data_IF_324915537734
#
_entry.id   IF_324915537734
#
_cell.length_a   1.000
_cell.length_b   1.000
_cell.length_c   1.000
_cell.angle_alpha   90.00
_cell.angle_beta   90.00
_cell.angle_gamma   90.00
#
_symmetry.space_group_name_H-M   'P 1'
#
loop_
_entity.id
_entity.type
_entity.pdbx_description
1 polymer ?
#
# COMPACT_ATOMS: atom_id res chain seq x y z
N UNK A 1 -3.92 -6.24 22.47
CA UNK A 1 -5.56 -5.70 21.74
C UNK A 1 -5.30 -4.85 20.68
N UNK A 2 -5.62 -5.06 19.23
CA UNK A 2 -4.77 -4.41 18.23
C UNK A 2 -6.28 -3.77 18.29
N UNK A 3 -6.21 -2.44 18.24
CA UNK A 3 -7.47 -1.39 17.60
C UNK A 3 -7.72 -1.80 16.03
N UNK A 4 -8.55 -2.30 15.48
CA UNK A 4 -8.83 -2.78 14.51
C UNK A 4 -9.24 -1.24 13.40
N UNK A 5 -8.52 -0.75 12.60
CA UNK A 5 -8.29 -0.03 11.62
C UNK A 5 -9.43 -0.29 10.70
N UNK A 6 -10.27 0.81 10.83
CA UNK A 6 -11.50 0.37 10.06
C UNK A 6 -11.46 2.07 9.18
N UNK A 7 -11.11 1.85 7.52
CA UNK A 7 -11.11 2.97 6.83
C UNK A 7 -12.04 4.21 6.47
N UNK A 8 -12.11 4.64 6.75
CA UNK A 8 -13.04 5.63 5.64
C UNK A 8 -12.73 5.87 4.02
N UNK A 9 -13.91 5.75 3.48
CA UNK A 9 -13.67 6.42 2.14
C UNK A 9 -12.94 7.49 1.88
N UNK A 10 -12.76 8.65 2.83
CA UNK A 10 -12.38 9.72 2.04
C UNK A 10 -10.55 9.98 2.69
N UNK A 11 -10.16 8.57 3.73
CA UNK A 11 -9.44 8.48 4.19
C UNK A 11 -8.57 7.23 3.19
N UNK A 12 -9.11 6.58 2.90
CA UNK A 12 -8.41 5.35 1.69
C UNK A 12 -6.96 5.89 1.07
N UNK A 13 -7.17 7.22 0.48
CA UNK A 13 -6.01 7.74 -0.58
C UNK A 13 -4.51 7.43 0.14
N UNK A 14 -4.77 7.88 1.50
CA UNK A 14 -3.77 7.76 2.37
C UNK A 14 -3.19 6.58 2.55
N UNK A 15 -3.64 5.64 2.17
CA UNK A 15 -3.28 4.25 2.86
C UNK A 15 -3.01 3.31 1.71
N UNK A 16 -3.34 4.23 0.20
CA UNK A 16 -2.89 4.02 -1.10
C UNK A 16 -1.32 4.32 -1.43
N UNK A 17 -1.45 5.47 -1.44
CA UNK A 17 -0.16 6.43 -1.53
C UNK A 17 1.22 6.41 -0.60
N UNK A 18 2.39 5.79 -1.72
CA UNK A 18 3.65 5.13 -1.19
C UNK A 18 4.27 6.48 -1.25
N UNK A 19 5.12 6.27 -0.69
CA UNK A 19 6.61 7.55 -0.65
C UNK A 19 8.10 6.62 -0.19
N UNK A 20 8.40 7.71 -1.19
CA UNK A 20 10.37 7.61 -1.10
C UNK A 20 9.75 7.60 0.22
N UNK A 21 11.31 6.69 1.10
CA UNK A 21 11.28 7.01 2.91
C UNK A 21 12.41 7.62 3.12
N UNK A 22 13.33 7.27 2.16
CA UNK A 22 14.40 8.88 1.99
C UNK A 22 14.32 10.20 2.08
N UNK A 23 14.08 10.47 0.83
CA UNK A 23 13.16 11.48 -0.12
C UNK A 23 12.42 11.97 1.05
N UNK A 24 11.20 11.35 1.42
CA UNK A 24 9.74 11.53 1.79
C UNK A 24 9.15 12.33 0.28
N UNK A 25 9.39 11.89 -0.72
CA UNK A 25 8.81 12.26 -1.97
C UNK A 25 7.56 11.45 -2.43
N UNK A 26 6.46 11.56 -2.60
CA UNK A 26 5.76 10.54 -3.37
C UNK A 26 6.16 9.97 -4.45
N UNK A 27 6.15 8.14 -4.47
CA UNK A 27 6.50 7.18 -5.46
C UNK A 27 5.35 6.70 -6.31
N UNK A 28 3.91 6.80 -6.02
CA UNK A 28 3.15 6.07 -6.87
C UNK A 28 1.89 5.94 -5.87
N UNK A 29 0.81 4.67 -6.05
CA UNK A 29 -0.12 4.39 -5.76
C UNK A 29 0.03 2.93 -5.15
N UNK A 30 -0.74 2.02 -4.06
CA UNK A 30 -0.60 0.65 -3.93
C UNK A 30 -1.86 0.18 -5.23
N UNK A 31 -1.85 -0.52 -6.07
CA UNK A 31 -2.41 -1.17 -7.10
C UNK A 31 -3.70 -2.61 -6.42
N UNK A 32 -2.16 -3.32 -5.92
CA UNK A 32 -2.67 -4.40 -5.30
C UNK A 32 -1.05 -4.74 -3.85
N UNK A 33 -1.98 -5.24 -2.87
CA UNK A 33 -1.33 -5.93 -1.86
C UNK A 33 -1.37 -7.29 -1.31
N UNK A 34 -0.58 -7.78 -0.88
CA UNK A 34 -0.51 -8.98 0.09
C UNK A 34 0.58 -9.35 1.51
N UNK A 35 0.51 -10.03 2.14
CA UNK A 35 1.38 -10.17 3.10
C UNK A 35 3.02 -10.28 2.62
N UNK A 36 3.56 -10.63 1.07
CA UNK A 36 4.56 -11.03 0.92
C UNK A 36 5.18 -9.83 0.30
N UNK A 37 4.17 -8.88 -0.45
CA UNK A 37 4.84 -8.06 -1.79
C UNK A 37 3.20 -7.35 -1.85
N UNK A 38 3.67 -5.94 -3.02
CA UNK A 38 3.02 -5.04 -3.59
C UNK A 38 3.02 -4.69 -4.56
N UNK A 39 1.89 -4.53 -5.68
CA UNK A 39 1.76 -3.76 -6.98
C UNK A 39 2.00 -2.03 -6.42
N UNK A 40 2.63 -1.74 -7.42
CA UNK A 40 3.75 -0.30 -7.40
C UNK A 40 2.83 0.20 -8.48
N UNK A 41 1.87 1.36 -8.49
CA UNK A 41 1.53 1.86 -10.06
C UNK A 41 2.17 3.39 -9.70
N UNK A 42 3.39 3.68 -11.16
CA UNK A 42 3.85 4.87 -10.46
C UNK A 42 4.23 5.58 -12.03
N UNK A 43 4.60 6.87 -12.38
CA UNK A 43 4.70 7.61 -13.46
C UNK A 43 6.19 7.16 -14.24
N UNK A 44 6.69 6.81 -13.56
CA UNK A 44 8.14 6.25 -13.46
C UNK A 44 8.28 4.92 -13.26
N UNK A 45 9.08 4.19 -14.23
CA UNK A 45 9.56 2.37 -14.05
C UNK A 45 10.53 2.56 -13.19
N UNK A 46 10.18 1.59 -12.16
CA UNK A 46 11.02 1.05 -11.29
C UNK A 46 12.14 0.05 -11.44
N UNK A 47 13.44 0.50 -10.85
CA UNK A 47 14.60 -0.59 -11.14
C UNK A 47 14.32 -1.79 -11.00
N UNK A 48 14.44 -2.35 -11.66
CA UNK A 48 14.51 -4.20 -11.24
C UNK A 48 15.85 -4.64 -10.75
N UNK A 49 15.27 -5.65 -9.82
CA UNK A 49 16.39 -5.81 -8.89
C UNK A 49 17.16 -5.04 -7.79
N UNK A 50 16.74 -3.73 -7.89
CA UNK A 50 17.04 -2.66 -6.87
C UNK A 50 16.33 -3.21 -5.24
N UNK A 51 16.43 -2.84 -4.49
CA UNK A 51 16.08 -2.50 -3.24
C UNK A 51 15.28 -0.73 -3.02
N UNK A 52 14.28 -0.94 -2.62
CA UNK A 52 13.61 0.47 -2.36
C UNK A 52 12.75 0.57 -0.81
N UNK A 53 13.83 1.77 0.00
CA UNK A 53 12.85 1.46 1.39
C UNK A 53 11.86 2.89 1.56
N UNK A 54 10.62 2.22 1.17
CA UNK A 54 9.25 2.81 0.94
C UNK A 54 8.48 3.04 2.42
N UNK A 55 7.39 4.03 2.18
CA UNK A 55 6.66 4.51 3.28
C UNK A 55 5.62 5.02 3.03
N UNK A 56 4.50 4.24 3.81
CA UNK A 56 2.92 4.42 3.91
C UNK A 56 2.75 5.74 5.23
N UNK A 57 1.70 6.72 4.68
CA UNK A 57 1.89 7.75 5.62
C UNK A 57 0.07 7.50 5.88
N UNK A 58 -0.49 6.63 7.15
CA UNK A 58 -1.48 6.72 6.95
C UNK A 58 -2.48 7.18 8.32
N UNK A 59 -3.77 7.61 8.64
CA UNK A 59 -4.10 8.24 9.73
C UNK A 59 -3.74 7.24 11.01
N UNK A 60 -2.95 8.04 12.23
CA UNK A 60 -2.81 7.69 13.32
C UNK A 60 -3.82 8.23 14.18
N UNK A 61 -3.84 7.44 15.79
CA UNK A 61 -4.37 8.36 16.33
C UNK A 61 -4.34 9.84 17.38
N UNK A 62 -5.45 10.27 17.13
CA UNK A 62 -5.10 11.53 17.34
C UNK A 62 -5.25 12.69 16.34
N UNK A 63 -5.40 12.19 15.39
CA UNK A 63 -4.73 12.84 13.91
C UNK A 63 -3.92 13.06 13.48
N UNK A 64 -3.10 12.73 14.22
CA UNK A 64 -1.32 12.37 13.58
C UNK A 64 -1.19 11.76 12.64
N UNK A 65 -0.58 11.43 11.67
CA UNK A 65 -0.36 10.74 10.63
C UNK A 65 0.83 9.50 11.34
N UNK A 66 0.54 8.27 11.19
CA UNK A 66 1.11 6.90 11.28
C UNK A 66 2.32 7.04 9.83
N UNK A 67 3.14 6.65 10.14
CA UNK A 67 4.09 6.20 9.50
C UNK A 67 4.46 4.96 9.33
N UNK A 68 4.79 4.08 7.99
CA UNK A 68 4.51 2.57 8.02
C UNK A 68 5.99 2.42 7.20
N UNK A 69 6.66 2.10 7.74
CA UNK A 69 7.90 1.76 6.65
C UNK A 69 8.51 0.71 6.85
N UNK A 70 8.99 -0.01 5.33
CA UNK A 70 9.40 -1.04 4.64
C UNK A 70 10.16 -0.62 3.77
N UNK A 71 11.19 -2.11 3.65
CA UNK A 71 11.90 -2.21 2.46
C UNK A 71 11.51 -3.26 1.47
N UNK A 72 11.62 -3.12 0.39
CA UNK A 72 10.76 -4.08 -0.90
C UNK A 72 12.21 -4.27 -1.78
N UNK A 73 12.13 -5.49 -3.11
CA UNK A 73 12.77 -5.68 -3.74
C UNK A 73 11.72 -5.39 -4.75
N UNK A 74 11.96 -4.75 -5.73
CA UNK A 74 11.71 -4.96 -7.30
C UNK A 74 11.84 -5.89 -7.80
N UNK A 75 10.57 -6.69 -8.68
CA UNK A 75 10.89 -7.57 -9.27
C UNK A 75 10.43 -7.93 -10.50
N UNK A 76 9.50 -6.57 -10.93
CA UNK A 76 9.51 -6.75 -12.52
C UNK A 76 8.92 -4.82 -12.20
N UNK A 77 8.94 -4.70 -13.73
CA UNK A 77 8.14 -3.63 -14.14
C UNK A 77 7.78 -3.52 -15.57
N UNK A 78 6.81 -3.17 -15.60
CA UNK A 78 5.70 -2.83 -17.25
C UNK A 78 5.31 -1.82 -17.34
N UNK A 79 4.91 -1.19 -18.33
CA UNK A 79 3.85 -0.27 -18.62
C UNK A 79 2.52 -0.33 -18.81
N UNK A 80 1.91 0.13 -17.51
CA UNK A 80 0.36 0.01 -17.46
C UNK A 80 -0.71 -0.02 -18.66
N UNK A 81 -2.35 -0.16 -18.65
CA UNK A 81 -2.96 0.11 -19.50
C UNK A 81 -3.22 1.25 -19.74
N UNK A 82 -2.83 2.59 -19.03
CA UNK A 82 -2.63 4.13 -18.79
C UNK A 82 -1.34 4.42 -19.16
N UNK A 83 -1.36 4.88 -20.55
CA UNK A 83 -0.21 5.62 -20.93
C UNK A 83 0.42 6.71 -20.09
N UNK A 84 1.58 6.25 -19.89
CA UNK A 84 2.56 6.88 -19.02
C UNK A 84 2.56 6.73 -17.55
N UNK A 85 2.33 5.27 -17.62
CA UNK A 85 2.36 5.06 -15.78
C UNK A 85 2.51 3.71 -16.00
N UNK A 86 3.13 3.13 -15.00
CA UNK A 86 4.18 2.08 -14.93
C UNK A 86 3.42 0.98 -13.54
N UNK A 87 3.23 -0.35 -13.87
CA UNK A 87 3.17 -1.40 -12.50
C UNK A 87 4.82 -1.95 -12.88
N UNK A 88 4.94 -2.24 -11.07
CA UNK A 88 5.98 -2.26 -10.44
C UNK A 88 5.81 -3.27 -9.38
N UNK A 89 6.38 -4.66 -9.70
CA UNK A 89 5.76 -5.58 -8.67
C UNK A 89 6.94 -5.58 -7.85
N UNK A 90 6.58 -5.93 -6.07
CA UNK A 90 7.53 -5.59 -5.15
C UNK A 90 7.47 -6.63 -4.16
N UNK A 91 8.47 -7.46 -4.07
CA UNK A 91 8.68 -8.46 -3.16
C UNK A 91 9.31 -7.95 -1.30
N UNK A 92 8.34 -7.99 -0.47
CA UNK A 92 8.94 -7.39 0.80
C UNK A 92 9.80 -8.41 1.74
N UNK A 93 10.59 -7.62 1.99
CA UNK A 93 11.79 -8.36 3.09
C UNK A 93 11.21 -8.39 4.31
N UNK A 94 10.90 -7.68 5.18
CA UNK A 94 10.90 -8.43 6.58
C UNK A 94 9.45 -7.03 6.72
N UNK A 95 8.40 -7.43 6.29
CA UNK A 95 6.85 -7.07 6.76
C UNK A 95 6.84 -6.84 8.28
N UNK A 96 6.49 -5.17 8.96
CA UNK A 96 6.41 -4.93 9.64
C UNK A 96 5.30 -5.11 10.14
N UNK A 97 4.38 -5.29 11.65
CA UNK A 97 3.35 -5.59 11.75
C UNK A 97 2.18 -4.91 11.19
N UNK A 98 2.63 -3.22 11.45
CA UNK A 98 1.53 -2.23 10.78
C UNK A 98 1.44 -2.34 9.60
N UNK A 99 2.24 -3.02 8.62
CA UNK A 99 1.99 -3.54 7.30
C UNK A 99 1.24 -4.43 6.84
N UNK A 100 0.99 -5.31 7.58
CA UNK A 100 0.05 -6.72 8.02
C UNK A 100 -1.41 -6.43 8.49
N UNK A 101 -1.32 -5.72 9.47
CA UNK A 101 -2.58 -4.52 9.46
C UNK A 101 -3.15 -4.01 8.77
N UNK A 102 -2.20 -3.68 7.87
CA UNK A 102 -2.58 -2.30 6.76
C UNK A 102 -3.33 -3.04 5.80
N UNK A 103 -2.69 -4.52 5.23
CA UNK A 103 -2.86 -5.28 4.52
C UNK A 103 -4.39 -5.90 4.91
N UNK A 104 -4.59 -6.01 6.11
CA UNK A 104 -5.85 -6.94 6.88
C UNK A 104 -7.33 -5.69 6.64
N UNK A 105 -6.73 -4.42 7.36
CA UNK A 105 -7.37 -3.00 6.96
C UNK A 105 -8.29 -3.10 5.61
N UNK A 106 -7.39 -2.93 4.48
CA UNK A 106 -7.72 -2.67 2.96
C UNK A 106 -8.29 -4.00 2.68
N UNK A 107 -8.05 -5.17 3.07
CA UNK A 107 -9.19 -6.41 2.65
C UNK A 107 -10.40 -6.45 3.56
N UNK A 108 -10.43 -5.86 4.82
CA UNK A 108 -11.51 -5.47 5.25
C UNK A 108 -12.56 -4.53 4.60
N UNK A 109 -11.78 -3.28 4.41
CA UNK A 109 -12.67 -2.07 3.98
C UNK A 109 -13.02 -3.04 2.09
N UNK A 110 -12.41 -3.40 0.87
CA UNK A 110 -13.06 -4.36 -0.18
C UNK A 110 -13.61 -5.34 0.27
N UNK A 111 -14.23 -5.86 1.22
CA UNK A 111 -14.90 -7.20 1.46
C UNK A 111 -16.43 -6.33 1.64
N UNK A 112 -17.45 -6.75 0.80
CA UNK A 112 -18.75 -6.75 0.47
C UNK A 112 -19.23 -7.78 1.65
N UNK A 113 -19.53 -7.73 2.84
CA UNK A 113 -20.64 -8.65 3.36
C UNK A 113 -21.84 -8.85 2.94
N UNK A 114 -22.25 -9.90 2.09
CA UNK A 114 -23.53 -10.35 1.86
C UNK A 114 -24.67 -9.61 2.79
N UNK A 115 -25.46 -8.78 2.81
CA UNK A 115 -26.78 -8.47 3.46
C UNK A 115 -27.63 -10.02 3.57
N UNK A 116 -28.45 -10.48 4.46
CA UNK A 116 -29.12 -11.10 4.09
C UNK A 116 -30.52 -10.98 3.89
N UNK A 117 -30.85 -11.45 2.68
CA UNK A 117 -31.70 -11.20 2.04
C UNK A 117 -32.90 -11.68 2.66
N UNK A 118 -34.05 -10.46 2.94
CA UNK A 118 -35.24 -10.72 3.31
C UNK A 118 -36.11 -11.00 2.88
N UNK A 119 -36.46 -12.16 3.43
CA UNK A 119 -37.98 -13.05 2.59
C UNK A 119 -39.00 -12.27 3.40
#
# INVERSE_FOLDING_TARGET
>A
MGLQRHIQRHQLPSYLKVFNRITDKPMGYIGNVSEDGLLLISQLPMLVGARFELRLKVPGLGGRPQCIDFSADCRWTCEDVTPGHFDSGFHLLAPPAEFLELVEALRRYFSFPRQPQSV
#
